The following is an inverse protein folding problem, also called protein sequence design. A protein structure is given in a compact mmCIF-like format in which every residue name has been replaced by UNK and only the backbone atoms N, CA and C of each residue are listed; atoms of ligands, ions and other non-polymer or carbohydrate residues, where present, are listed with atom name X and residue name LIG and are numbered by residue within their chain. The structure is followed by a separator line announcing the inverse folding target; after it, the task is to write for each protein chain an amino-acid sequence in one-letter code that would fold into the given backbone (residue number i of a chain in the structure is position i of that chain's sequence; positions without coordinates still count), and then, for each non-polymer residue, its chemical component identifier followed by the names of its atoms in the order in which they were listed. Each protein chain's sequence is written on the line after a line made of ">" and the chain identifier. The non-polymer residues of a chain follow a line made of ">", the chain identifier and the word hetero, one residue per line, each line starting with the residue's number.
data_IF_965922204035
#
_entry.id   IF_965922204035
#
_cell.length_a   1.000
_cell.length_b   1.000
_cell.length_c   1.000
_cell.angle_alpha   90.00
_cell.angle_beta   90.00
_cell.angle_gamma   90.00
#
_symmetry.space_group_name_H-M   'P 1'
#
loop_
_entity.id
_entity.type
_entity.pdbx_description
1 polymer ?
#
# COMPACT_ATOMS: atom_id res chain seq x y z
N UNK A 1 -2.66 3.11 -16.15
CA UNK A 1 -3.52 1.92 -15.16
C UNK A 1 -2.34 1.88 -14.03
N UNK A 2 -0.79 1.19 -13.89
CA UNK A 2 0.27 0.94 -13.42
C UNK A 2 0.44 2.37 -12.37
N UNK A 3 -0.08 3.51 -13.25
CA UNK A 3 0.53 5.10 -12.68
C UNK A 3 -0.15 5.32 -11.61
N UNK A 4 -1.39 4.59 -10.99
CA UNK A 4 -2.19 4.72 -9.93
C UNK A 4 -2.37 4.05 -8.99
N UNK A 5 -0.94 2.73 -8.95
CA UNK A 5 -0.36 2.01 -7.76
C UNK A 5 -0.24 3.09 -6.54
N UNK A 6 -1.41 2.26 -5.95
CA UNK A 6 -1.37 2.39 -4.39
C UNK A 6 -2.45 3.54 -3.82
N UNK A 7 -2.69 3.95 -5.64
CA UNK A 7 -3.90 5.59 -5.59
C UNK A 7 -5.11 5.09 -6.16
N UNK A 8 -5.63 3.74 -5.79
CA UNK A 8 -6.76 3.04 -6.04
C UNK A 8 -7.44 3.48 -5.22
N UNK A 9 -8.92 3.14 -5.27
CA UNK A 9 -10.18 3.31 -4.37
C UNK A 9 -10.05 1.88 -3.33
N UNK A 10 -9.28 0.29 -3.79
CA UNK A 10 -8.83 -0.45 -3.07
C UNK A 10 -8.13 -0.02 -2.08
N UNK A 11 -6.72 0.51 -2.07
CA UNK A 11 -5.83 1.46 -1.40
C UNK A 11 -6.25 2.03 -0.69
N UNK A 12 -7.25 2.79 -0.65
CA UNK A 12 -7.41 4.23 -0.11
C UNK A 12 -8.52 3.54 1.39
N UNK A 13 -9.30 2.41 0.87
CA UNK A 13 -10.13 1.62 1.25
C UNK A 13 -9.60 0.68 2.74
N UNK A 14 -7.93 -0.07 2.30
CA UNK A 14 -7.44 -0.68 2.90
C UNK A 14 -6.60 0.65 3.71
N UNK A 15 -6.04 1.76 3.02
CA UNK A 15 -5.39 2.45 4.31
C UNK A 15 -6.23 3.27 5.02
N UNK A 16 -7.55 3.80 5.31
CA UNK A 16 -8.71 3.65 6.25
C UNK A 16 -9.05 2.60 6.99
N UNK A 17 -9.11 1.12 6.46
CA UNK A 17 -9.32 0.42 7.31
C UNK A 17 -8.18 -0.11 8.50
N UNK A 18 -6.72 0.06 8.15
CA UNK A 18 -6.00 -0.03 8.70
C UNK A 18 -5.62 1.17 9.42
N UNK A 19 -6.23 2.52 9.59
CA UNK A 19 -5.95 3.63 10.02
C UNK A 19 -4.40 4.41 9.77
N UNK A 20 -4.07 4.33 8.44
CA UNK A 20 -3.03 4.90 7.84
C UNK A 20 -2.87 5.16 6.84
N UNK A 21 -2.16 6.50 6.51
CA UNK A 21 -2.09 6.95 5.37
C UNK A 21 -0.82 7.17 4.67
N UNK A 22 -1.09 6.67 3.26
CA UNK A 22 -0.38 6.77 1.69
C UNK A 22 0.42 8.39 1.56
N UNK A 23 1.61 8.71 1.64
CA UNK A 23 2.36 10.30 1.33
C UNK A 23 1.13 10.66 0.14
N UNK A 24 0.90 11.94 -0.02
CA UNK A 24 -0.41 12.58 -0.40
C UNK A 24 -1.33 12.07 -0.57
N UNK A 25 -1.86 11.10 -0.29
CA UNK A 25 -3.49 10.68 -0.13
C UNK A 25 -4.30 11.39 1.34
N UNK A 26 -5.71 10.84 0.93
CA UNK A 26 -6.22 11.71 2.19
C UNK A 26 -5.98 10.85 3.78
N UNK A 27 -6.68 11.42 4.39
CA UNK A 27 -6.73 10.64 5.99
C UNK A 27 -7.69 10.56 6.36
N UNK A 28 -8.42 9.66 7.01
CA UNK A 28 -9.62 9.14 7.87
C UNK A 28 -9.19 8.79 9.22
N UNK A 29 -10.47 9.04 10.04
CA UNK A 29 -10.85 8.36 11.38
C UNK A 29 -10.73 7.30 11.12
N UNK A 30 -9.86 6.68 12.99
CA UNK A 30 -10.09 5.16 12.52
C UNK A 30 -11.23 4.72 12.67
N UNK A 31 -11.10 3.03 11.55
CA UNK A 31 -12.18 2.59 11.68
C UNK A 31 -12.50 1.35 12.80
N UNK A 32 -11.68 1.12 13.33
CA UNK A 32 -11.63 0.55 14.77
C UNK A 32 -11.07 0.81 15.68
N UNK A 33 -11.30 1.40 16.69
CA UNK A 33 -10.94 2.02 17.83
C UNK A 33 -10.51 1.30 18.89
N UNK A 34 -10.51 -0.34 19.15
CA UNK A 34 -10.43 -1.08 19.71
C UNK A 34 -8.96 -1.85 19.76
N UNK A 35 -8.24 -1.56 19.11
CA UNK A 35 -6.72 -2.09 19.11
C UNK A 35 -6.26 -1.01 20.41
N UNK A 36 -6.60 -2.00 21.80
CA UNK A 36 -5.45 -2.24 22.98
C UNK A 36 -3.99 -2.51 22.28
N UNK A 37 -3.34 -1.51 22.22
CA UNK A 37 -1.39 -0.95 21.68
C UNK A 37 -0.97 -1.90 23.13
N UNK A 38 -1.26 -2.25 23.70
CA UNK A 38 -0.08 -2.22 25.14
C UNK A 38 -0.15 -3.51 25.18
N UNK A 39 -0.94 -4.61 24.65
CA UNK A 39 -0.31 -6.02 24.98
C UNK A 39 0.31 -6.45 23.71
N UNK A 40 0.49 -5.97 22.59
CA UNK A 40 0.65 -6.27 21.71
C UNK A 40 2.35 -5.85 21.20
N UNK A 41 3.08 -4.76 21.69
CA UNK A 41 4.20 -4.60 21.62
C UNK A 41 5.20 -5.10 22.49
N UNK A 42 4.79 -5.82 23.46
CA UNK A 42 6.31 -6.70 24.14
C UNK A 42 6.07 -7.92 24.50
N UNK A 43 5.58 -8.99 23.23
CA UNK A 43 5.63 -10.47 23.59
C UNK A 43 6.63 -11.21 23.00
N UNK A 44 6.79 -12.09 23.14
CA UNK A 44 7.65 -13.11 23.15
C UNK A 44 7.72 -13.34 21.40
N UNK A 45 7.21 -12.91 20.74
CA UNK A 45 7.34 -13.27 19.25
C UNK A 45 8.00 -11.36 18.89
N UNK A 46 7.48 -10.35 19.11
CA UNK A 46 8.18 -9.67 19.50
C UNK A 46 9.28 -8.47 20.11
N UNK A 47 9.89 -9.94 20.18
CA UNK A 47 11.22 -9.20 21.23
C UNK A 47 12.41 -8.72 20.84
N UNK A 48 12.57 -7.60 20.59
CA UNK A 48 14.00 -6.76 19.82
C UNK A 48 15.02 -7.50 19.43
N UNK A 49 15.10 -8.53 20.27
CA UNK A 49 16.86 -9.33 20.33
C UNK A 49 16.57 -10.50 19.52
N UNK A 50 15.61 -10.94 18.98
CA UNK A 50 14.89 -11.74 17.82
C UNK A 50 14.52 -11.32 17.02
N UNK A 51 14.30 -10.20 16.18
CA UNK A 51 13.70 -9.28 15.40
C UNK A 51 14.92 -8.65 14.86
N UNK A 52 15.31 -9.35 13.58
CA UNK A 52 16.57 -8.91 12.71
C UNK A 52 16.09 -7.70 11.68
N UNK A 53 15.97 -6.26 11.84
CA UNK A 53 16.02 -5.13 11.52
C UNK A 53 17.07 -4.60 10.28
N UNK A 54 16.37 -4.68 9.01
CA UNK A 54 17.80 -4.63 8.27
C UNK A 54 17.07 -2.99 7.28
N UNK A 55 15.43 -3.34 7.07
CA UNK A 55 14.89 -1.64 6.42
C UNK A 55 13.93 -1.77 7.36
N UNK A 56 13.64 -0.66 7.54
CA UNK A 56 12.25 -0.58 8.02
C UNK A 56 10.93 -0.67 7.45
N UNK A 57 9.91 -1.52 8.04
CA UNK A 57 8.88 -1.24 7.41
C UNK A 57 7.80 -0.53 7.09
N UNK A 58 7.63 0.03 6.03
CA UNK A 58 7.21 1.70 5.69
C UNK A 58 5.51 1.35 5.72
N UNK A 59 4.37 2.41 5.42
CA UNK A 59 2.97 2.42 5.28
C UNK A 59 2.86 2.10 3.70
N UNK A 60 3.51 2.10 3.22
CA UNK A 60 3.22 1.98 1.55
C UNK A 60 3.61 0.29 1.34
N UNK A 61 3.97 -0.41 2.20
CA UNK A 61 4.40 -1.78 2.50
C UNK A 61 3.06 -2.33 3.03
N UNK A 62 3.05 -1.75 3.96
CA UNK A 62 1.48 -2.18 4.65
C UNK A 62 -0.07 -2.49 4.11
N UNK A 63 0.13 -0.84 3.44
CA UNK A 63 -1.21 -1.21 2.40
C UNK A 63 -1.29 -1.98 1.00
N UNK A 64 0.21 -2.15 0.17
CA UNK A 64 0.23 -2.68 -0.56
C UNK A 64 0.32 -4.52 -0.37
N UNK A 65 0.69 -4.76 0.58
CA UNK A 65 0.42 -6.62 1.19
C UNK A 65 -0.41 -6.62 2.74
N UNK A 66 -1.72 -5.92 2.38
CA UNK A 66 -2.21 -6.11 3.94
C UNK A 66 -2.18 -6.89 4.63
N UNK A 67 -2.18 -8.39 4.46
CA UNK A 67 -2.08 -9.67 5.08
C UNK A 67 -0.77 -9.83 5.80
N UNK A 68 0.26 -9.29 5.15
CA UNK A 68 1.65 -9.62 5.57
C UNK A 68 2.42 -8.88 6.44
N UNK A 69 2.12 -7.58 6.22
CA UNK A 69 3.01 -6.33 7.30
C UNK A 69 1.61 -6.16 8.57
N UNK A 70 0.45 -6.57 8.70
CA UNK A 70 -0.38 -5.86 9.63
C UNK A 70 -0.86 -7.40 10.68
N UNK A 71 -0.71 -7.10 11.70
CA UNK A 71 -1.80 -7.69 12.40
C UNK A 71 -3.44 -7.10 12.43
N UNK A 72 -3.98 -8.68 12.32
CA UNK A 72 -5.59 -8.48 12.13
C UNK A 72 -6.12 -7.48 10.96
N UNK A 73 -5.89 -7.71 10.04
CA UNK A 73 -6.45 -6.77 8.91
C UNK A 73 -7.88 -7.24 8.77
N UNK A 74 -8.54 -6.21 9.46
CA UNK A 74 -10.06 -6.45 9.41
C UNK A 74 -10.53 -5.19 7.99
N UNK A 75 -11.58 -6.03 7.62
CA UNK A 75 -11.99 -5.14 5.75
C UNK A 75 -11.10 -4.34 4.91
N UNK A 76 -9.99 -4.99 4.86
CA UNK A 76 -8.70 -4.44 3.95
C UNK A 76 -9.36 -5.08 2.66
N UNK A 77 -9.07 -4.59 1.35
CA UNK A 77 -9.33 -4.90 -0.32
C UNK A 77 -7.88 -4.97 -0.86
N UNK A 78 -7.52 -6.34 -1.39
CA UNK A 78 -6.92 -6.34 -2.29
C UNK A 78 -6.45 -5.64 -3.42
N UNK A 79 -5.74 -4.40 -3.48
CA UNK A 79 -5.33 -3.33 -5.01
C UNK A 79 -4.41 -4.23 -5.95
N UNK A 80 -4.79 -3.98 -7.25
CA UNK A 80 -4.23 -4.74 -8.16
C UNK A 80 -2.46 -4.87 -8.06
N UNK A 81 -1.96 -6.13 -8.49
CA UNK A 81 -0.65 -5.88 -7.91
C UNK A 81 -0.03 -4.79 -9.35
N UNK A 82 -0.38 -5.39 -10.65
CA UNK A 82 0.49 -4.73 -11.71
C UNK A 82 -0.46 -5.11 -12.88
N UNK A 83 -0.30 -4.05 -14.10
CA UNK A 83 -0.98 -4.17 -15.60
C UNK A 83 0.21 -4.39 -16.47
N UNK A 84 0.35 -4.73 -17.43
CA UNK A 84 0.77 -4.79 -18.69
C UNK A 84 1.75 -3.36 -18.78
N UNK A 85 3.42 -3.23 -18.94
CA UNK A 85 3.26 -1.88 -19.50
C UNK A 85 3.12 -1.30 -20.64
N UNK A 86 2.45 -0.37 -20.96
CA UNK A 86 2.20 0.38 -22.55
C UNK A 86 2.98 1.04 -23.22
N UNK A 87 3.75 0.94 -23.64
CA UNK A 87 4.70 1.27 -24.22
C UNK A 87 4.51 1.80 -25.90
N UNK A 88 3.48 2.74 -25.22
CA UNK A 88 3.28 3.52 -26.58
C UNK A 88 3.99 5.02 -26.69
N UNK A 89 4.24 5.34 -27.88
CA UNK A 89 5.00 6.68 -28.63
C UNK A 89 3.63 7.41 -29.54
N UNK A 90 3.93 8.40 -28.48
CA UNK A 90 3.04 9.28 -29.35
C UNK A 90 3.23 10.44 -30.20
N UNK A 91 2.85 10.12 -31.48
CA UNK A 91 3.18 11.00 -32.49
C UNK A 91 3.14 12.58 -32.05
N UNK A 92 3.88 13.61 -32.22
CA UNK A 92 4.07 14.66 -32.05
C UNK A 92 4.27 15.68 -33.30
N UNK A 93 4.20 14.84 -34.72
CA UNK A 93 4.43 15.31 -35.84
C UNK A 93 4.15 14.36 -37.06
N UNK A 94 2.95 15.16 -37.01
CA UNK A 94 1.58 14.41 -38.04
C UNK A 94 2.48 13.68 -39.63
N UNK A 95 3.18 14.66 -40.05
CA UNK A 95 4.22 14.08 -41.23
C UNK A 95 5.09 13.42 -41.69
N UNK A 96 5.59 12.87 -40.32
CA UNK A 96 6.34 11.91 -40.45
C UNK A 96 5.26 10.59 -40.93
N UNK A 97 5.81 9.14 -41.14
CA UNK A 97 5.25 7.80 -41.34
C UNK A 97 4.83 7.23 -39.93
N UNK A 98 3.43 6.37 -40.24
CA UNK A 98 3.15 6.01 -38.88
C UNK A 98 4.24 4.85 -38.64
N UNK A 99 4.59 3.88 -39.18
CA UNK A 99 5.97 3.40 -38.65
C UNK A 99 7.49 3.75 -39.26
N UNK A 100 7.87 4.48 -38.19
CA UNK A 100 9.37 4.76 -37.89
C UNK A 100 10.22 4.20 -37.14
#
# INVERSE_FOLDING_TARGET
>A
KNYFYLFDDSAFITAKSLNMCIPGGPKFEPLFRDMETRDEDWNEFNDINKLIIRSPIRTEYKVAFPYLYNNRPRRVRLSTYHHPQVMYIKIEDPDLPAYY
#
